data_IF_215537065059
#
_entry.id   IF_215537065059
#
_cell.length_a   1.000
_cell.length_b   1.000
_cell.length_c   1.000
_cell.angle_alpha   90.00
_cell.angle_beta   90.00
_cell.angle_gamma   90.00
#
_symmetry.space_group_name_H-M   'P 1'
#
loop_
_entity.id
_entity.type
_entity.pdbx_description
1 polymer ?
#
# COMPACT_ATOMS: atom_id res chain seq x y z
N UNK A 1 10.67 -22.94 -28.03
CA UNK A 1 10.19 -22.50 -26.91
C UNK A 1 8.79 -21.90 -27.00
N UNK A 2 8.20 -22.30 -26.25
CA UNK A 2 6.40 -21.79 -25.64
C UNK A 2 6.85 -20.22 -26.32
N UNK A 3 5.80 -19.50 -26.66
CA UNK A 3 5.82 -17.56 -26.81
C UNK A 3 4.44 -17.36 -26.11
N UNK A 4 4.17 -16.75 -25.05
CA UNK A 4 3.06 -16.22 -24.61
C UNK A 4 3.28 -14.49 -24.52
N UNK A 5 2.32 -14.39 -24.97
CA UNK A 5 1.39 -12.86 -25.52
C UNK A 5 1.10 -12.06 -24.80
N UNK A 6 1.80 -10.72 -24.53
CA UNK A 6 0.81 -9.92 -23.50
C UNK A 6 0.47 -8.91 -24.13
N UNK A 7 -0.87 -8.50 -23.81
CA UNK A 7 -1.85 -6.92 -23.51
C UNK A 7 -1.45 -6.38 -22.88
N UNK A 8 -0.90 -5.10 -23.50
CA UNK A 8 -0.44 -4.03 -22.09
C UNK A 8 -1.56 -3.11 -22.35
N UNK A 9 -2.17 -2.55 -21.10
CA UNK A 9 -2.91 -1.94 -20.79
C UNK A 9 -2.53 -1.17 -20.02
N UNK A 10 -1.90 0.59 -21.18
CA UNK A 10 -1.20 1.49 -20.43
C UNK A 10 0.34 1.39 -20.64
N UNK A 11 0.94 2.44 -21.35
CA UNK A 11 2.19 2.32 -21.53
C UNK A 11 2.64 3.97 -21.17
N UNK A 12 2.17 3.91 -19.53
CA UNK A 12 2.77 5.15 -18.88
C UNK A 12 4.35 5.02 -18.23
N UNK A 13 4.65 5.39 -17.12
CA UNK A 13 5.43 4.93 -15.55
C UNK A 13 5.88 3.78 -15.80
N UNK A 14 4.50 3.00 -15.49
CA UNK A 14 5.23 1.37 -15.10
C UNK A 14 5.45 0.36 -16.63
N UNK A 15 3.78 0.65 -17.45
CA UNK A 15 3.97 0.02 -18.89
C UNK A 15 5.27 0.16 -19.75
N UNK A 16 5.60 0.99 -19.48
CA UNK A 16 7.50 1.83 -20.25
C UNK A 16 8.30 0.72 -19.16
N UNK A 17 8.26 0.48 -17.65
CA UNK A 17 9.03 -0.67 -17.18
C UNK A 17 9.07 -1.25 -17.50
N UNK A 18 7.47 -2.26 -17.54
CA UNK A 18 7.24 -3.86 -18.02
C UNK A 18 8.06 -3.95 -19.09
N UNK A 19 7.71 -3.17 -20.38
CA UNK A 19 8.09 -3.15 -21.78
C UNK A 19 9.96 -3.14 -21.66
N UNK A 20 10.51 -2.51 -20.77
CA UNK A 20 12.14 -2.26 -20.76
C UNK A 20 12.66 -3.45 -19.86
N UNK A 21 11.95 -4.12 -18.78
CA UNK A 21 12.53 -5.52 -18.23
C UNK A 21 12.18 -6.29 -19.19
N UNK A 22 10.87 -6.80 -19.54
CA UNK A 22 10.95 -7.93 -20.57
C UNK A 22 12.11 -8.46 -21.67
N UNK A 23 12.28 -6.79 -22.34
CA UNK A 23 12.91 -6.43 -23.53
C UNK A 23 14.92 -6.62 -23.28
N UNK A 24 14.94 -6.12 -22.28
CA UNK A 24 16.62 -6.23 -21.55
C UNK A 24 16.76 -7.83 -21.10
N UNK A 25 16.05 -8.40 -20.31
CA UNK A 25 16.06 -9.58 -19.26
C UNK A 25 15.18 -10.80 -19.96
N UNK A 26 14.86 -10.80 -21.62
CA UNK A 26 14.46 -11.50 -22.36
C UNK A 26 14.95 -12.98 -21.81
N UNK A 27 16.10 -13.07 -22.12
CA UNK A 27 17.12 -14.21 -22.29
C UNK A 27 17.08 -14.90 -20.78
N UNK A 28 17.21 -14.12 -19.85
CA UNK A 28 17.28 -14.27 -18.27
C UNK A 28 15.70 -14.73 -17.82
N UNK A 29 14.86 -14.08 -18.33
CA UNK A 29 13.24 -14.93 -17.99
C UNK A 29 13.07 -16.25 -18.65
N UNK A 30 13.26 -16.08 -19.83
CA UNK A 30 13.45 -17.39 -20.62
C UNK A 30 14.34 -18.95 -20.09
N UNK A 31 15.33 -18.44 -19.66
CA UNK A 31 16.10 -19.67 -18.71
C UNK A 31 15.24 -19.67 -16.92
N UNK A 32 14.90 -19.09 -16.90
CA UNK A 32 14.14 -19.47 -15.38
C UNK A 32 12.50 -19.84 -15.71
N UNK A 33 11.80 -19.59 -16.55
CA UNK A 33 10.21 -19.71 -17.21
C UNK A 33 10.20 -21.19 -17.93
N UNK A 34 11.06 -21.15 -18.93
CA UNK A 34 10.84 -21.75 -20.09
C UNK A 34 10.07 -21.35 -21.17
N UNK A 35 9.38 -19.46 -21.37
CA UNK A 35 8.91 -19.63 -22.04
C UNK A 35 9.43 -17.97 -22.17
N UNK A 36 9.52 -18.11 -23.91
CA UNK A 36 9.75 -16.22 -24.08
C UNK A 36 8.27 -15.16 -24.00
N UNK A 37 8.27 -14.52 -23.50
CA UNK A 37 7.21 -13.38 -23.26
C UNK A 37 7.35 -12.26 -24.35
N UNK A 38 6.39 -11.93 -24.75
CA UNK A 38 6.47 -10.57 -25.33
C UNK A 38 5.08 -9.79 -25.64
N UNK A 39 5.49 -8.59 -25.60
CA UNK A 39 4.26 -7.79 -25.27
C UNK A 39 3.91 -7.66 -27.09
N UNK A 40 2.62 -8.36 -27.36
CA UNK A 40 2.23 -8.30 -28.62
C UNK A 40 2.13 -6.74 -29.27
N UNK A 41 0.82 -5.96 -28.17
CA UNK A 41 -0.03 -5.39 -28.28
C UNK A 41 0.22 -4.20 -27.32
N UNK A 42 -0.33 -2.89 -27.02
CA UNK A 42 0.03 -2.15 -26.25
C UNK A 42 -1.22 -0.85 -26.05
N UNK A 43 -2.17 -0.69 -25.42
CA UNK A 43 -3.07 0.01 -25.61
C UNK A 43 -2.79 1.34 -24.86
N UNK A 44 -3.08 2.46 -25.93
CA UNK A 44 -2.36 4.15 -25.53
C UNK A 44 -3.47 5.11 -25.93
N UNK A 45 -3.28 6.10 -25.71
CA UNK A 45 -4.33 7.33 -25.96
C UNK A 45 -4.02 7.81 -27.29
N UNK A 46 -2.33 8.07 -28.11
CA UNK A 46 -1.83 8.04 -29.08
C UNK A 46 -1.12 7.00 -29.76
N UNK A 47 -1.10 6.35 -30.43
CA UNK A 47 -0.43 5.43 -30.70
C UNK A 47 0.64 5.74 -31.71
N UNK A 48 0.57 7.07 -32.19
CA UNK A 48 1.25 7.51 -33.73
C UNK A 48 2.50 8.39 -32.48
N UNK A 49 3.20 7.87 -31.45
CA UNK A 49 3.54 9.07 -30.54
C UNK A 49 4.53 8.06 -30.03
N UNK A 50 4.15 6.63 -30.40
CA UNK A 50 4.83 5.21 -30.02
C UNK A 50 5.33 4.55 -31.42
N UNK A 51 4.84 4.27 -32.42
CA UNK A 51 4.59 3.68 -33.35
C UNK A 51 6.18 3.35 -33.96
N UNK A 52 6.77 4.48 -34.24
CA UNK A 52 7.90 5.11 -35.42
C UNK A 52 8.97 4.79 -33.85
N UNK A 53 8.87 4.60 -32.73
CA UNK A 53 9.88 4.88 -31.65
C UNK A 53 10.14 3.88 -30.72
N UNK A 54 9.26 2.08 -30.78
CA UNK A 54 9.40 0.99 -30.28
C UNK A 54 9.07 0.72 -31.29
N UNK A 55 9.45 -0.78 -31.58
CA UNK A 55 9.50 -1.80 -32.54
C UNK A 55 8.78 -3.05 -31.95
N UNK A 56 8.21 -4.30 -32.85
CA UNK A 56 7.94 -5.20 -32.48
C UNK A 56 6.45 -4.97 -31.58
N UNK A 57 6.51 -4.04 -31.04
CA UNK A 57 4.52 -4.08 -30.13
C UNK A 57 3.35 -3.30 -30.98
N UNK A 58 2.48 -3.73 -31.57
CA UNK A 58 1.25 -2.76 -31.96
C UNK A 58 0.77 -1.99 -31.08
N UNK A 59 0.63 -0.48 -31.11
CA UNK A 59 0.20 0.25 -30.40
C UNK A 59 -1.31 1.27 -31.11
N UNK A 60 -2.28 0.74 -29.99
CA UNK A 60 -3.55 0.83 -30.36
C UNK A 60 -4.15 1.96 -29.49
N UNK A 61 -5.34 2.63 -29.60
CA UNK A 61 -6.18 3.36 -29.11
C UNK A 61 -7.51 2.80 -28.51
N UNK A 62 -7.80 1.16 -29.22
CA UNK A 62 -8.62 0.53 -29.55
C UNK A 62 -8.30 -0.69 -28.29
N UNK A 63 -9.33 -0.83 -27.22
CA UNK A 63 -8.97 -1.77 -26.34
C UNK A 63 -9.62 -3.36 -26.87
N UNK A 64 -10.62 -3.29 -27.55
CA UNK A 64 -10.99 -4.10 -28.29
C UNK A 64 -10.51 -4.65 -29.08
N UNK A 65 -9.44 -4.89 -29.75
CA UNK A 65 -8.53 -5.21 -30.57
C UNK A 65 -7.54 -5.76 -29.97
N UNK A 66 -7.09 -5.98 -28.73
CA UNK A 66 -6.58 -6.35 -27.31
C UNK A 66 -7.27 -7.34 -27.03
N UNK A 67 -8.30 -6.66 -26.58
CA UNK A 67 -8.99 -8.39 -25.69
C UNK A 67 -9.85 -9.35 -26.09
N UNK A 68 -9.86 -9.01 -27.67
CA UNK A 68 -10.50 -10.32 -28.55
C UNK A 68 -9.37 -10.50 -29.36
N UNK A 69 -8.15 -10.23 -28.73
CA UNK A 69 -6.86 -11.04 -29.43
C UNK A 69 -6.64 -12.85 -28.90
N UNK A 70 -7.17 -13.39 -29.68
CA UNK A 70 -6.87 -14.76 -29.05
C UNK A 70 -5.53 -15.83 -28.99
N UNK A 71 -5.12 -14.79 -29.75
CA UNK A 71 -3.41 -15.04 -29.30
C UNK A 71 -2.87 -14.80 -27.85
N UNK A 72 -3.52 -13.58 -27.93
CA UNK A 72 -3.16 -12.97 -26.50
C UNK A 72 -3.85 -13.68 -24.73
N UNK A 73 -2.74 -14.11 -24.09
CA UNK A 73 -2.98 -15.11 -23.22
C UNK A 73 -3.04 -14.42 -21.32
N UNK A 74 -2.28 -13.29 -21.60
CA UNK A 74 -2.10 -12.10 -20.56
C UNK A 74 -2.25 -10.80 -20.83
N UNK A 75 -3.22 -10.49 -19.82
CA UNK A 75 -3.19 -8.80 -19.94
C UNK A 75 -2.63 -8.22 -18.66
N UNK A 76 -2.03 -7.39 -19.11
CA UNK A 76 -1.41 -6.68 -18.00
C UNK A 76 -2.14 -4.57 -17.96
N UNK A 77 -2.64 -4.69 -16.59
CA UNK A 77 -3.38 -3.37 -16.22
C UNK A 77 -2.83 -2.37 -15.61
N UNK A 78 -2.28 -1.55 -16.23
CA UNK A 78 -1.66 -0.04 -15.54
C UNK A 78 -2.31 1.16 -16.11
N UNK A 79 -3.12 1.00 -16.21
CA UNK A 79 -3.97 2.73 -16.81
C UNK A 79 -4.26 3.59 -15.87
N UNK A 80 -4.68 3.53 -14.51
CA UNK A 80 -4.71 3.94 -13.49
C UNK A 80 -6.67 4.07 -14.08
N UNK A 81 -7.04 4.63 -12.68
CA UNK A 81 -8.78 5.34 -12.37
C UNK A 81 -9.09 3.47 -12.51
N UNK A 82 -10.63 3.49 -12.01
CA UNK A 82 -11.57 2.53 -12.00
C UNK A 82 -11.95 1.98 -13.02
N UNK A 83 -13.02 2.62 -12.96
CA UNK A 83 -14.81 2.01 -13.89
C UNK A 83 -13.61 1.56 -15.71
N UNK A 84 -12.80 2.36 -15.94
CA UNK A 84 -12.73 1.90 -17.33
C UNK A 84 -11.21 0.53 -17.35
N UNK A 85 -10.79 0.81 -16.05
CA UNK A 85 -10.18 -0.53 -15.75
C UNK A 85 -10.46 -1.94 -15.15
N UNK A 86 -11.99 -1.05 -14.79
CA UNK A 86 -12.86 -2.55 -14.19
C UNK A 86 -13.10 -3.77 -15.38
N UNK A 87 -14.02 -2.40 -15.99
CA UNK A 87 -14.69 -3.16 -17.63
C UNK A 87 -13.62 -4.02 -18.52
N UNK A 88 -12.37 -3.20 -18.36
CA UNK A 88 -11.17 -3.98 -19.06
C UNK A 88 -10.61 -5.52 -18.79
N UNK A 89 -10.23 -5.28 -17.59
CA UNK A 89 -10.21 -6.83 -16.42
C UNK A 89 -10.94 -7.40 -16.96
N UNK A 90 -12.48 -7.31 -16.33
CA UNK A 90 -13.87 -8.29 -16.03
C UNK A 90 -13.74 -8.34 -17.21
N UNK A 91 -13.60 -8.26 -18.36
CA UNK A 91 -13.81 -9.02 -19.70
C UNK A 91 -12.76 -9.43 -19.99
N UNK A 92 -11.50 -8.91 -20.00
CA UNK A 92 -10.62 -10.07 -20.04
C UNK A 92 -10.61 -11.37 -19.33
N UNK A 93 -10.73 -11.33 -17.95
CA UNK A 93 -10.96 -12.68 -17.12
C UNK A 93 -12.32 -13.76 -17.83
N UNK A 94 -13.02 -12.92 -18.32
CA UNK A 94 -14.14 -13.67 -18.41
C UNK A 94 -14.20 -14.35 -19.92
N UNK A 95 -12.76 -13.81 -20.62
CA UNK A 95 -13.05 -13.93 -21.84
C UNK A 95 -11.57 -15.02 -22.20
N UNK A 96 -11.67 -16.07 -20.85
CA UNK A 96 -10.47 -16.86 -19.98
C UNK A 96 -8.91 -16.00 -20.29
N UNK A 97 -8.89 -15.05 -20.15
CA UNK A 97 -7.23 -14.19 -20.03
C UNK A 97 -6.47 -14.27 -18.44
N UNK A 98 -5.46 -14.60 -18.74
CA UNK A 98 -4.83 -14.17 -17.49
C UNK A 98 -5.04 -12.63 -17.17
N UNK A 99 -4.92 -12.21 -16.05
CA UNK A 99 -4.75 -10.68 -15.59
C UNK A 99 -3.69 -10.44 -14.45
N UNK A 100 -2.78 -9.48 -14.88
CA UNK A 100 -1.68 -8.97 -13.95
C UNK A 100 -2.62 -7.54 -14.17
N UNK A 101 -2.48 -6.92 -12.75
CA UNK A 101 -2.80 -5.35 -12.45
C UNK A 101 -1.74 -4.93 -11.04
N UNK A 102 -1.23 -3.80 -11.47
CA UNK A 102 -1.07 -2.48 -10.27
C UNK A 102 -2.11 -1.74 -9.93
N UNK A 103 -3.28 -1.65 -10.11
CA UNK A 103 -4.41 -0.60 -10.08
C UNK A 103 -4.94 -1.15 -8.24
N UNK A 104 -4.76 -0.57 -7.30
CA UNK A 104 -4.95 -0.53 -5.61
C UNK A 104 -6.68 -0.09 -5.60
N UNK A 105 -6.82 1.03 -6.47
CA UNK A 105 -7.89 1.26 -6.29
C UNK A 105 -9.33 0.68 -6.88
N UNK A 106 -8.52 0.24 -7.94
CA UNK A 106 -9.48 -1.29 -8.43
C UNK A 106 -9.56 -2.12 -7.90
N UNK A 107 -8.91 -2.92 -7.59
CA UNK A 107 -9.16 -4.00 -6.30
C UNK A 107 -9.07 -3.85 -4.77
N UNK A 108 -9.44 -2.78 -4.44
CA UNK A 108 -10.10 -1.91 -3.18
C UNK A 108 -11.64 -2.38 -3.15
N UNK A 109 -12.09 -1.97 -4.19
CA UNK A 109 -13.54 -1.31 -4.54
C UNK A 109 -14.00 -2.64 -5.29
N UNK A 110 -13.62 -3.54 -6.29
CA UNK A 110 -13.89 -4.43 -7.08
C UNK A 110 -13.08 -5.97 -7.28
N UNK A 111 -12.21 -5.46 -6.12
CA UNK A 111 -10.94 -7.01 -6.22
C UNK A 111 -11.73 -8.46 -5.78
N UNK A 112 -12.62 -8.64 -4.83
CA UNK A 112 -13.78 -9.83 -4.60
C UNK A 112 -14.59 -10.29 -5.43
N UNK A 113 -14.82 -9.18 -6.79
CA UNK A 113 -15.57 -10.11 -7.67
C UNK A 113 -15.06 -10.17 -8.72
N UNK A 114 -14.04 -9.39 -9.08
CA UNK A 114 -13.25 -9.55 -10.07
C UNK A 114 -12.29 -11.28 -9.74
N UNK A 115 -11.69 -11.36 -8.16
CA UNK A 115 -11.28 -12.79 -7.98
C UNK A 115 -12.03 -13.54 -8.11
N UNK A 116 -13.44 -13.61 -8.41
CA UNK A 116 -14.66 -14.44 -8.06
C UNK A 116 -14.84 -15.11 -9.90
N UNK A 117 -14.51 -13.82 -10.61
CA UNK A 117 -14.97 -14.39 -12.28
C UNK A 117 -13.47 -14.64 -12.24
N UNK A 118 -12.37 -14.76 -11.81
CA UNK A 118 -11.57 -15.21 -12.40
C UNK A 118 -11.03 -16.60 -11.77
N UNK A 119 -11.37 -16.86 -10.47
CA UNK A 119 -11.86 -18.58 -10.13
C UNK A 119 -13.09 -19.56 -11.72
N UNK A 120 -13.85 -18.45 -11.49
CA UNK A 120 -15.21 -19.37 -12.27
C UNK A 120 -14.54 -19.18 -13.76
N UNK A 121 -13.43 -18.44 -14.35
CA UNK A 121 -12.90 -18.92 -15.78
C UNK A 121 -11.48 -19.74 -15.52
N UNK A 122 -11.90 -20.19 -14.68
CA UNK A 122 -10.08 -20.86 -14.36
C UNK A 122 -8.92 -20.19 -14.47
N UNK A 123 -8.82 -18.56 -14.46
CA UNK A 123 -7.00 -17.84 -14.90
C UNK A 123 -6.82 -17.27 -13.52
N UNK A 124 -5.74 -16.88 -13.75
CA UNK A 124 -5.16 -15.89 -12.57
C UNK A 124 -5.01 -14.59 -12.46
N UNK A 125 -5.98 -14.28 -11.28
CA UNK A 125 -5.23 -12.97 -11.41
C UNK A 125 -4.45 -12.58 -10.19
N UNK A 126 -3.55 -11.74 -10.82
CA UNK A 126 -2.31 -11.60 -9.71
C UNK A 126 -1.74 -9.89 -9.80
N UNK A 127 -1.28 -9.19 -8.77
CA UNK A 127 -1.23 -8.05 -8.57
C UNK A 127 -0.69 -7.52 -7.44
N UNK A 128 0.80 -8.30 -7.28
CA UNK A 128 1.97 -7.92 -6.27
C UNK A 128 1.87 -6.38 -6.34
N UNK A 129 2.33 -5.71 -7.56
CA UNK A 129 2.44 -4.60 -7.15
C UNK A 129 1.31 -3.75 -7.07
N UNK A 130 0.44 -3.66 -6.04
CA UNK A 130 -0.58 -3.22 -5.96
C UNK A 130 -0.44 -2.63 -4.77
N UNK A 131 0.37 -3.20 -3.97
CA UNK A 131 0.90 -2.83 -2.63
C UNK A 131 2.10 -2.76 -2.34
N UNK A 132 2.70 -2.13 -1.97
CA UNK A 132 4.61 -1.60 -1.31
C UNK A 132 5.55 -1.83 -2.89
N UNK A 133 4.55 -1.82 -4.06
CA UNK A 133 5.42 -1.13 -5.31
C UNK A 133 6.36 -2.67 -6.00
N UNK A 134 7.54 -2.26 -5.29
CA UNK A 134 8.70 -2.98 -5.41
C UNK A 134 8.96 -4.16 -4.66
N UNK A 135 8.28 -3.98 -3.57
CA UNK A 135 8.23 -4.46 -2.16
C UNK A 135 7.15 -6.33 -2.65
N UNK A 136 7.93 -7.31 -2.56
CA UNK A 136 7.28 -8.49 -2.34
C UNK A 136 6.72 -8.90 -1.15
N UNK A 137 5.16 -8.27 -1.36
CA UNK A 137 4.64 -8.37 0.10
C UNK A 137 3.17 -9.74 0.00
N UNK A 138 2.56 -9.37 -1.20
CA UNK A 138 1.08 -10.20 -1.14
C UNK A 138 1.35 -11.48 -1.42
N UNK A 139 2.61 -11.94 -2.24
CA UNK A 139 2.75 -13.36 -2.17
C UNK A 139 3.25 -14.13 -1.25
N UNK A 140 4.20 -13.22 -0.61
CA UNK A 140 4.51 -13.99 1.32
C UNK A 140 3.36 -13.89 1.82
N UNK A 141 2.52 -13.18 2.06
CA UNK A 141 1.14 -13.53 2.80
C UNK A 141 0.56 -14.63 2.05
N UNK A 142 0.42 -14.54 1.36
CA UNK A 142 -0.70 -15.62 0.65
C UNK A 142 0.43 -17.24 0.66
N UNK A 143 1.41 -17.65 0.80
CA UNK A 143 2.02 -18.27 0.07
C UNK A 143 3.44 -19.10 1.54
N UNK A 144 3.78 -17.86 2.14
CA UNK A 144 4.68 -18.14 3.27
C UNK A 144 4.31 -18.20 4.25
N UNK A 145 3.26 -16.96 4.93
CA UNK A 145 2.51 -16.54 5.99
C UNK A 145 1.58 -17.44 6.32
N UNK A 146 0.72 -17.46 4.95
CA UNK A 146 -0.52 -18.44 5.48
C UNK A 146 -0.50 -19.47 6.00
N UNK A 147 0.69 -20.24 6.98
CA UNK A 147 0.78 -21.11 7.42
C UNK A 147 0.36 -20.89 8.99
N UNK A 148 1.11 -19.56 9.33
CA UNK A 148 0.35 -19.12 10.58
C UNK A 148 -0.84 -18.02 10.59
N UNK A 149 -1.40 -17.91 11.60
CA UNK A 149 -1.85 -16.51 12.46
C UNK A 149 -1.62 -15.47 12.02
N UNK A 150 -2.13 -14.57 11.69
CA UNK A 150 -1.51 -13.14 10.95
C UNK A 150 -2.40 -12.39 12.45
N UNK A 151 -1.06 -12.12 13.49
CA UNK A 151 -1.83 -11.09 14.19
C UNK A 151 -2.10 -9.35 13.95
N UNK A 152 -1.20 -8.95 13.46
CA UNK A 152 -1.17 -7.31 12.96
C UNK A 152 -0.33 -7.38 11.84
N UNK A 153 -0.64 -6.39 11.10
CA UNK A 153 0.22 -5.87 9.93
C UNK A 153 0.20 -4.27 10.12
N UNK A 154 1.55 -3.53 10.38
CA UNK A 154 1.92 -2.21 10.36
C UNK A 154 2.62 -2.09 8.60
N UNK A 155 2.27 -0.89 8.31
CA UNK A 155 2.88 -0.41 7.22
C UNK A 155 2.66 1.03 6.83
N UNK A 156 4.40 1.51 6.58
CA UNK A 156 4.46 2.91 6.20
C UNK A 156 4.40 2.47 4.34
N UNK A 157 2.78 2.75 3.83
CA UNK A 157 2.67 1.91 2.37
C UNK A 157 2.84 3.29 1.38
N UNK A 158 3.06 4.32 2.07
CA UNK A 158 3.13 5.52 1.08
C UNK A 158 4.22 6.40 1.06
N UNK A 159 5.22 6.90 0.31
CA UNK A 159 6.36 7.01 0.10
C UNK A 159 6.46 8.42 0.39
N UNK A 160 4.92 9.45 -0.28
CA UNK A 160 4.95 10.91 -0.02
C UNK A 160 5.09 11.01 1.50
N UNK A 161 4.18 10.56 2.12
CA UNK A 161 4.01 10.81 3.64
C UNK A 161 5.00 10.76 4.19
N UNK A 162 5.78 9.34 4.18
CA UNK A 162 6.63 9.41 4.83
C UNK A 162 8.16 10.37 4.36
N UNK A 163 8.57 10.91 3.46
CA UNK A 163 9.29 11.37 3.04
C UNK A 163 8.78 12.70 3.26
N UNK A 164 7.77 13.27 3.60
CA UNK A 164 7.59 14.31 4.34
C UNK A 164 7.63 14.51 5.42
N UNK A 165 7.50 13.44 6.65
CA UNK A 165 7.56 13.48 7.96
C UNK A 165 8.61 13.29 8.42
N UNK A 166 9.44 12.42 7.19
CA UNK A 166 10.78 12.21 7.77
C UNK A 166 11.61 13.52 7.16
N UNK A 167 11.28 14.90 6.28
CA UNK A 167 11.90 15.96 6.05
C UNK A 167 11.54 16.60 7.10
N UNK A 168 10.93 16.76 7.76
CA UNK A 168 9.88 17.70 8.89
C UNK A 168 10.70 17.37 10.33
N UNK A 169 10.80 16.13 10.55
CA UNK A 169 11.58 15.79 11.69
C UNK A 169 13.37 15.81 11.54
N UNK A 170 13.85 15.49 10.28
CA UNK A 170 15.35 15.52 10.41
C UNK A 170 15.71 17.42 10.18
N UNK A 171 14.97 18.21 9.31
CA UNK A 171 15.38 19.37 9.11
C UNK A 171 14.75 20.02 9.67
N UNK A 172 14.07 20.28 10.45
CA UNK A 172 13.02 21.09 11.37
C UNK A 172 12.23 22.00 10.74
N UNK A 173 11.84 21.19 8.99
CA UNK A 173 11.09 22.20 8.39
C UNK A 173 9.44 22.25 8.72
N UNK A 174 8.76 22.92 8.11
CA UNK A 174 7.13 22.85 8.49
C UNK A 174 7.00 21.46 7.07
N UNK A 175 5.68 21.33 7.41
CA UNK A 175 4.83 20.48 6.24
C UNK A 175 4.83 21.01 5.20
N UNK A 176 4.09 22.66 5.38
CA UNK A 176 4.35 23.13 3.83
C UNK A 176 5.50 23.50 3.09
N UNK A 177 6.73 24.04 3.66
CA UNK A 177 7.81 23.91 3.33
C UNK A 177 8.07 22.21 3.00
N UNK A 178 7.94 21.52 3.27
CA UNK A 178 8.53 20.04 2.47
C UNK A 178 7.30 19.84 1.95
N UNK A 179 6.63 19.54 1.60
CA UNK A 179 5.37 19.47 0.39
C UNK A 179 5.90 20.18 -0.83
N UNK A 180 6.15 21.70 -0.56
CA UNK A 180 6.39 21.60 -1.32
C UNK A 180 7.74 21.97 -2.34
N UNK A 181 8.58 21.61 -1.69
CA UNK A 181 9.90 20.33 -1.99
C UNK A 181 9.70 19.40 -2.36
N UNK A 182 8.48 18.46 -1.61
CA UNK A 182 8.09 17.04 -2.43
C UNK A 182 7.68 17.19 -3.46
N UNK A 183 6.61 18.29 -3.98
CA UNK A 183 6.23 18.68 -5.16
C UNK A 183 7.50 18.90 -6.60
N UNK A 184 8.22 19.60 -6.22
CA UNK A 184 9.40 20.16 -6.65
C UNK A 184 10.25 18.91 -7.45
N UNK A 185 10.41 17.85 -6.28
CA UNK A 185 11.15 16.68 -6.61
C UNK A 185 10.32 15.81 -7.49
N UNK A 186 8.84 16.03 -7.73
CA UNK A 186 7.96 15.03 -8.42
C UNK A 186 7.94 13.81 -7.10
N UNK A 187 7.77 13.80 -5.79
CA UNK A 187 7.37 12.83 -5.14
C UNK A 187 5.77 13.16 -4.89
N UNK A 188 5.35 14.00 -4.65
CA UNK A 188 3.82 14.94 -4.39
C UNK A 188 3.57 15.89 -5.87
N UNK A 189 2.15 14.82 -6.27
CA UNK A 189 1.23 15.96 -7.22
C UNK A 189 1.08 16.96 -6.68
N UNK A 190 0.43 18.00 -7.70
CA UNK A 190 0.28 19.35 -7.30
C UNK A 190 -0.94 18.64 -6.46
N UNK A 191 -1.84 18.47 -6.55
CA UNK A 191 -3.14 17.54 -6.07
C UNK A 191 -2.46 16.49 -4.69
N UNK A 192 -2.08 16.78 -3.69
CA UNK A 192 -1.75 15.33 -2.61
C UNK A 192 -2.41 14.49 -2.15
N UNK A 193 -3.76 15.23 -1.88
CA UNK A 193 -4.72 14.72 -0.99
C UNK A 193 -5.12 13.20 -0.56
N UNK A 194 -4.91 12.45 -1.90
CA UNK A 194 -5.42 11.28 -1.98
C UNK A 194 -3.62 10.74 -0.87
N UNK A 195 -2.69 10.76 -0.83
CA UNK A 195 -1.63 11.04 -0.29
C UNK A 195 -1.45 11.06 1.25
N UNK A 196 -1.96 12.38 1.49
CA UNK A 196 -1.35 13.16 2.61
C UNK A 196 -2.45 13.31 3.81
N UNK A 197 -4.15 13.05 2.96
CA UNK A 197 -4.91 12.24 3.45
C UNK A 197 -5.05 10.69 4.25
N UNK A 198 -3.88 10.12 3.65
CA UNK A 198 -4.13 8.51 4.05
C UNK A 198 -5.07 7.84 3.25
N UNK A 199 -5.24 8.25 1.87
CA UNK A 199 -6.97 7.12 0.95
C UNK A 199 -5.69 6.36 0.30
N UNK A 200 -4.71 6.98 -0.04
CA UNK A 200 -3.75 5.57 -0.57
C UNK A 200 -3.29 4.66 -0.01
N UNK A 201 -3.22 4.39 1.54
CA UNK A 201 -2.77 4.00 2.53
C UNK A 201 -4.01 3.19 3.02
N UNK A 202 -4.95 3.64 2.51
CA UNK A 202 -6.35 2.95 2.77
C UNK A 202 -6.81 2.25 2.06
N UNK A 203 -6.43 2.60 1.06
CA UNK A 203 -6.76 1.37 -0.42
C UNK A 203 -5.59 -0.33 -0.52
N UNK A 204 -4.76 0.48 0.21
CA UNK A 204 -3.53 -0.90 0.54
C UNK A 204 -3.78 -1.48 1.46
N UNK A 205 -4.12 -0.43 2.71
CA UNK A 205 -4.96 -1.29 3.86
C UNK A 205 -5.88 -2.49 3.56
N UNK A 206 -6.95 -2.26 2.43
CA UNK A 206 -7.89 -3.17 2.08
C UNK A 206 -7.50 -4.54 1.47
N UNK A 207 -6.54 -4.16 0.65
CA UNK A 207 -6.00 -5.53 0.08
C UNK A 207 -5.08 -6.22 0.96
N UNK A 208 -3.80 -5.99 1.99
CA UNK A 208 -3.67 -6.52 2.85
C UNK A 208 -4.34 -7.25 3.94
N UNK A 209 -5.44 -6.38 4.39
CA UNK A 209 -6.70 -7.32 5.05
C UNK A 209 -7.31 -8.72 4.63
N UNK A 210 -7.64 -7.88 3.50
CA UNK A 210 -8.19 -9.33 2.39
C UNK A 210 -7.65 -10.45 2.25
N UNK A 211 -5.95 -9.94 2.18
CA UNK A 211 -5.80 -11.35 2.06
C UNK A 211 -4.81 -12.00 3.28
N UNK A 212 -4.94 -11.35 4.21
CA UNK A 212 -4.25 -11.54 5.42
C UNK A 212 -5.36 -12.37 6.36
N UNK A 213 -6.35 -12.14 6.29
CA UNK A 213 -7.30 -12.89 7.45
C UNK A 213 -8.79 -12.94 6.69
N UNK A 214 -8.51 -12.92 5.11
CA UNK A 214 -10.07 -12.93 4.68
C UNK A 214 -11.15 -12.30 4.90
N UNK A 215 -10.91 -10.54 5.14
CA UNK A 215 -12.17 -10.06 5.78
C UNK A 215 -12.18 -8.83 4.70
N UNK A 216 -13.25 -8.16 4.36
CA UNK A 216 -13.50 -7.54 2.83
C UNK A 216 -14.00 -6.28 3.95
N UNK A 217 -13.21 -5.01 3.78
CA UNK A 217 -14.07 -4.28 4.92
C UNK A 217 -13.81 -2.73 3.68
N UNK A 218 -15.22 -2.62 3.70
CA UNK A 218 -15.29 -0.73 3.27
C UNK A 218 -14.23 0.34 3.28
N UNK A 219 -13.92 1.32 2.34
CA UNK A 219 -13.33 2.36 2.29
C UNK A 219 -14.16 3.45 3.69
N UNK A 220 -14.79 3.17 3.64
CA UNK A 220 -15.80 4.74 4.60
C UNK A 220 -15.59 3.90 6.14
N UNK A 221 -15.31 2.47 6.18
CA UNK A 221 -16.01 1.97 7.17
C UNK A 221 -14.14 1.97 8.10
N UNK A 222 -13.36 2.35 7.71
CA UNK A 222 -11.72 2.38 8.20
C UNK A 222 -11.67 4.03 8.52
N UNK A 223 -11.42 3.66 10.05
CA UNK A 223 -11.15 4.80 10.96
C UNK A 223 -9.62 6.52 10.03
N UNK A 224 -9.70 6.71 9.20
CA UNK A 224 -8.34 7.53 8.56
C UNK A 224 -7.90 8.80 9.14
N UNK A 225 -6.70 9.04 9.32
CA UNK A 225 -6.01 11.08 9.78
C UNK A 225 -5.05 10.80 8.99
N UNK A 226 -5.46 12.01 7.99
CA UNK A 226 -3.58 12.50 7.36
C UNK A 226 -2.51 12.68 8.34
N UNK A 227 -1.92 13.42 7.49
CA UNK A 227 -0.74 13.74 8.14
C UNK A 227 -0.51 15.44 8.23
N UNK A 228 -1.34 16.17 7.86
CA UNK A 228 -1.70 17.62 7.66
C UNK A 228 -1.55 18.33 8.95
N UNK A 229 -1.85 17.72 10.22
CA UNK A 229 -2.05 18.42 11.51
C UNK A 229 -0.62 18.25 12.04
N UNK A 230 0.10 17.18 11.28
CA UNK A 230 1.20 16.66 12.09
C UNK A 230 2.41 18.23 12.32
N UNK A 231 2.60 18.83 13.46
CA UNK A 231 3.69 19.86 13.53
C UNK A 231 5.36 19.38 13.82
N UNK A 232 5.59 20.39 13.96
CA UNK A 232 7.30 20.38 13.95
C UNK A 232 7.50 20.11 15.69
N UNK A 233 6.63 20.58 16.60
CA UNK A 233 6.13 20.77 18.30
C UNK A 233 6.03 19.09 17.98
N UNK A 234 5.32 18.48 17.93
CA UNK A 234 4.64 17.02 17.96
C UNK A 234 6.11 16.15 17.69
N UNK A 235 6.60 16.36 16.58
CA UNK A 235 7.71 15.53 16.14
C UNK A 235 8.88 15.46 16.77
N UNK A 236 9.04 16.88 17.62
CA UNK A 236 10.36 17.64 18.76
C UNK A 236 10.08 16.61 19.62
N UNK A 237 8.68 16.90 20.22
CA UNK A 237 8.38 16.33 21.37
C UNK A 237 8.45 14.28 21.52
N UNK A 238 7.95 13.77 20.29
CA UNK A 238 8.33 12.67 20.16
C UNK A 238 9.57 12.28 20.35
N UNK A 239 10.48 12.88 19.21
CA UNK A 239 12.27 12.48 19.18
C UNK A 239 12.51 12.68 20.62
N UNK A 240 12.44 14.01 21.52
CA UNK A 240 12.70 13.68 23.12
C UNK A 240 11.97 12.74 23.76
N UNK A 241 11.21 12.37 23.69
CA UNK A 241 9.88 10.74 24.06
C UNK A 241 10.75 9.43 23.88
N UNK A 242 11.65 9.13 22.84
CA UNK A 242 12.06 7.90 21.85
C UNK A 242 11.27 7.63 21.03
N UNK A 243 10.39 8.04 20.44
CA UNK A 243 9.60 8.59 19.03
C UNK A 243 9.81 9.30 17.89
N UNK A 244 9.44 8.24 16.84
CA UNK A 244 9.36 9.19 15.63
C UNK A 244 8.12 9.07 15.25
N UNK A 245 7.41 10.07 14.83
CA UNK A 245 6.23 9.88 14.19
C UNK A 245 6.18 9.65 12.40
N UNK A 246 5.23 8.44 12.04
CA UNK A 246 4.61 7.60 11.02
C UNK A 246 3.65 7.79 10.59
N UNK A 247 3.26 8.00 8.93
CA UNK A 247 1.82 7.49 8.73
C UNK A 247 1.71 6.02 8.76
N UNK A 248 0.80 4.93 9.51
CA UNK A 248 0.84 3.65 9.71
C UNK A 248 -0.65 3.09 8.75
N UNK A 249 -0.37 2.54 7.96
CA UNK A 249 -2.01 1.57 7.57
C UNK A 249 -1.54 0.41 8.90
N UNK A 250 -2.71 0.71 9.80
CA UNK A 250 -2.57 -0.90 10.55
C UNK A 250 -3.73 -1.71 10.40
N UNK A 251 -3.89 -2.84 10.89
CA UNK A 251 -4.60 -3.77 11.16
C UNK A 251 -4.35 -4.75 12.03
N UNK A 252 -4.96 -5.05 13.12
CA UNK A 252 -4.47 -5.55 14.21
C UNK A 252 -6.07 -6.42 14.89
N UNK A 253 -5.66 -7.91 15.32
CA UNK A 253 -6.45 -8.69 15.36
C UNK A 253 -6.72 -9.09 16.86
N UNK A 254 -7.79 -9.39 17.00
CA UNK A 254 -8.24 -9.60 18.77
C UNK A 254 -9.25 -10.67 18.92
N UNK A 255 -8.98 -11.49 19.02
CA UNK A 255 -10.26 -12.74 18.71
C UNK A 255 -10.70 -13.19 17.57
N UNK A 256 -11.99 -13.18 17.46
CA UNK A 256 -12.89 -13.10 15.87
C UNK A 256 -12.61 -11.71 15.13
N UNK A 257 -12.12 -10.94 15.48
CA UNK A 257 -11.95 -9.53 15.01
C UNK A 257 -10.73 -8.92 14.81
N UNK A 258 -10.61 -7.94 13.69
CA UNK A 258 -10.26 -7.15 13.00
C UNK A 258 -10.14 -5.48 13.18
N UNK A 259 -9.59 -4.89 13.76
CA UNK A 259 -9.66 -3.31 13.71
C UNK A 259 -8.52 -2.80 12.47
N UNK A 260 -8.80 -1.86 11.84
CA UNK A 260 -8.39 -1.33 11.05
C UNK A 260 -8.48 0.01 11.35
N UNK A 261 -7.41 0.78 10.85
CA UNK A 261 -6.66 2.44 10.84
C UNK A 261 -5.49 2.84 10.05
N UNK A 262 -5.43 4.06 9.60
CA UNK A 262 -4.84 4.54 8.81
C UNK A 262 -4.75 6.33 9.68
N UNK A 263 -3.68 5.77 10.47
CA UNK A 263 -2.91 7.16 11.30
C UNK A 263 -1.47 7.35 11.66
N UNK A 264 -1.02 8.44 11.54
CA UNK A 264 0.39 9.29 12.48
C UNK A 264 0.53 8.13 13.63
N UNK A 265 1.70 7.47 13.78
CA UNK A 265 1.65 6.81 14.75
C UNK A 265 3.11 7.24 15.68
N UNK A 266 3.15 7.81 17.11
CA UNK A 266 4.45 7.40 17.63
C UNK A 266 4.76 5.88 17.65
N UNK A 267 5.81 6.14 17.05
CA UNK A 267 6.87 4.83 16.79
C UNK A 267 8.17 4.84 17.34
N UNK A 268 7.91 3.56 18.25
CA UNK A 268 9.50 3.69 19.37
C UNK A 268 10.38 3.68 18.08
N UNK A 269 11.77 4.53 18.81
CA UNK A 269 12.92 4.62 18.16
C UNK A 269 13.88 2.98 17.86
N UNK A 270 13.36 2.04 18.80
CA UNK A 270 13.45 1.28 18.62
C UNK A 270 13.17 -0.20 18.12
N UNK A 271 11.66 0.27 17.31
CA UNK A 271 11.12 -0.11 16.57
C UNK A 271 11.44 -0.45 14.62
N UNK A 272 11.84 -1.79 14.09
CA UNK A 272 12.31 -1.47 12.59
C UNK A 272 11.46 -0.19 11.46
N UNK A 273 10.65 0.21 12.08
CA UNK A 273 9.93 0.97 10.87
C UNK A 273 10.24 2.62 11.45
N UNK A 274 11.05 2.39 12.75
CA UNK A 274 11.29 3.68 12.79
C UNK A 274 12.09 3.95 11.82
N UNK A 275 13.29 3.48 11.29
CA UNK A 275 14.62 3.15 10.64
C UNK A 275 13.85 3.72 9.17
N UNK A 276 12.61 3.80 8.52
CA UNK A 276 12.30 4.06 7.27
C UNK A 276 12.36 5.31 6.74
N UNK A 277 12.95 5.61 6.55
CA UNK A 277 13.72 7.08 5.81
C UNK A 277 12.96 7.46 4.25
N UNK A 278 12.29 8.72 4.39
CA UNK A 278 12.45 9.27 3.05
C UNK A 278 10.95 8.73 1.84
N UNK A 279 11.34 8.26 1.05
CA UNK A 279 10.01 7.75 0.14
C UNK A 279 10.45 6.11 -0.11
N UNK A 280 10.80 5.65 1.04
CA UNK A 280 10.70 4.32 1.11
C UNK A 280 9.71 4.02 1.88
N UNK A 281 9.15 2.35 1.51
CA UNK A 281 8.17 1.29 2.56
C UNK A 281 8.83 0.94 3.23
N UNK A 282 8.15 0.21 3.97
CA UNK A 282 7.98 -1.23 4.79
C UNK A 282 6.63 -1.22 5.15
N UNK A 283 6.78 -3.19 5.50
CA UNK A 283 5.36 -3.68 5.70
C UNK A 283 5.88 -4.52 6.61
N UNK A 284 5.54 -4.49 8.27
CA UNK A 284 5.58 -5.37 9.01
C UNK A 284 4.42 -6.12 9.00
N UNK A 285 4.43 -7.49 9.70
CA UNK A 285 3.97 -8.91 9.89
C UNK A 285 4.21 -9.45 10.92
N UNK A 286 3.27 -9.65 11.72
CA UNK A 286 3.16 -10.25 12.85
C UNK A 286 2.49 -11.36 12.50
N UNK A 287 3.25 -12.96 13.30
CA UNK A 287 2.60 -14.16 12.96
C UNK A 287 2.58 -14.71 14.35
N UNK A 288 1.67 -15.69 15.07
CA UNK A 288 1.96 -16.51 16.51
C UNK A 288 3.23 -17.62 16.32
N UNK A 289 3.71 -18.77 15.04
CA UNK A 289 4.45 -18.93 14.95
C UNK A 289 6.03 -18.21 14.52
N UNK A 290 5.95 -17.30 13.52
CA UNK A 290 6.75 -16.82 12.73
C UNK A 290 7.57 -15.75 13.46
N UNK A 291 6.30 -14.81 14.31
CA UNK A 291 7.09 -13.67 14.93
C UNK A 291 6.77 -12.61 14.17
N UNK A 292 7.70 -11.28 14.53
CA UNK A 292 7.91 -10.10 13.26
C UNK A 292 8.49 -10.27 12.11
N UNK A 293 8.40 -10.12 10.71
CA UNK A 293 8.99 -9.89 9.97
C UNK A 293 8.86 -8.62 9.01
N UNK A 294 9.89 -7.83 8.74
CA UNK A 294 9.79 -6.55 8.00
C UNK A 294 10.16 -6.51 6.75
N UNK A 295 9.33 -6.52 5.70
CA UNK A 295 9.38 -6.03 4.02
C UNK A 295 9.86 -4.99 3.81
N UNK A 296 11.34 -4.39 3.53
CA UNK A 296 11.62 -3.07 3.40
C UNK A 296 12.07 -2.64 1.84
N UNK A 297 12.05 -1.31 1.17
CA UNK A 297 12.16 -1.01 -0.08
C UNK A 297 11.79 -0.04 -0.69
N UNK A 298 11.37 0.29 -2.06
CA UNK A 298 11.07 1.23 -2.65
C UNK A 298 9.65 1.25 -2.81
N UNK A 299 8.53 1.66 -2.40
CA UNK A 299 7.06 1.48 -2.48
C UNK A 299 6.40 1.79 -3.48
N UNK A 300 7.21 2.82 -4.94
CA UNK A 300 6.73 3.49 -5.97
C UNK A 300 7.74 3.79 -6.98
N UNK A 301 7.76 3.61 -8.08
CA UNK A 301 8.53 4.20 -8.94
C UNK A 301 8.42 2.88 -10.41
N UNK A 302 8.98 3.62 -11.88
CA UNK A 302 8.95 2.92 -12.97
C UNK A 302 9.28 1.34 -12.71
N UNK A 303 11.00 1.12 -12.66
CA UNK A 303 11.21 -0.29 -12.24
C UNK A 303 10.56 -0.29 -11.11
N UNK A 304 10.94 -0.19 -10.53
CA UNK A 304 10.67 -0.98 -8.77
C UNK A 304 9.03 -1.94 -9.15
N UNK A 305 7.93 -1.15 -9.32
CA UNK A 305 6.30 -1.74 -9.55
C UNK A 305 6.78 -2.30 -10.75
N UNK A 306 7.11 -1.94 -11.73
CA UNK A 306 7.07 -2.99 -12.97
C UNK A 306 7.56 -4.22 -12.73
N UNK A 307 8.62 -4.15 -11.90
CA UNK A 307 9.36 -5.73 -11.66
C UNK A 307 8.24 -6.58 -10.67
N UNK A 308 7.35 -6.45 -9.91
CA UNK A 308 6.24 -7.10 -9.58
C UNK A 308 5.47 -7.55 -10.41
N UNK A 309 5.35 -6.53 -11.44
CA UNK A 309 4.09 -6.63 -12.68
C UNK A 309 5.05 -8.28 -13.76
N UNK A 310 6.13 -7.67 -13.67
CA UNK A 310 6.91 -9.24 -14.53
C UNK A 310 7.13 -9.85 -13.34
N UNK A 311 6.98 -9.75 -12.60
CA UNK A 311 7.29 -11.57 -11.21
C UNK A 311 5.87 -11.92 -11.62
N UNK A 312 4.72 -11.43 -11.34
CA UNK A 312 3.72 -11.95 -11.71
C UNK A 312 3.20 -12.47 -12.99
N UNK A 313 3.88 -12.02 -13.87
CA UNK A 313 3.47 -12.81 -15.63
C UNK A 313 4.45 -13.51 -15.44
N UNK A 314 5.89 -13.44 -15.23
CA UNK A 314 6.42 -14.81 -15.26
C UNK A 314 6.30 -15.62 -14.68
N UNK A 315 5.39 -15.81 -13.12
CA UNK A 315 4.97 -16.92 -12.51
C UNK A 315 3.63 -17.50 -13.25
N UNK A 316 2.84 -16.76 -13.91
CA UNK A 316 1.65 -17.22 -14.62
C UNK A 316 2.35 -18.03 -15.55
N UNK A 317 3.00 -17.28 -16.59
CA UNK A 317 3.74 -18.21 -17.73
C UNK A 317 4.38 -19.39 -17.63
N UNK A 318 5.35 -20.00 -16.05
CA UNK A 318 5.75 -20.89 -15.57
C UNK A 318 4.42 -21.78 -15.36
N UNK A 319 3.73 -21.74 -14.76
CA UNK A 319 2.30 -22.65 -14.36
C UNK A 319 1.60 -23.03 -15.25
N UNK A 320 1.58 -21.68 -16.78
CA UNK A 320 0.77 -22.49 -17.47
C UNK A 320 1.88 -23.50 -18.24
N UNK A 321 3.41 -23.20 -18.52
CA UNK A 321 4.07 -23.79 -19.02
C UNK A 321 4.63 -25.60 -18.66
N UNK A 322 3.90 -25.53 -16.88
CA UNK A 322 4.35 -26.81 -16.57
C UNK A 322 2.75 -27.32 -16.25
N UNK A 323 1.84 -26.69 -17.30
CA UNK A 323 0.25 -27.01 -17.36
C UNK A 323 -0.29 -27.29 -15.72
N UNK A 324 0.07 -26.54 -14.64
CA UNK A 324 -0.15 -26.45 -13.23
C UNK A 324 -1.76 -26.13 -13.26
N UNK A 325 -2.85 -26.89 -12.49
CA UNK A 325 -4.08 -26.15 -12.22
C UNK A 325 -4.14 -24.94 -11.41
N UNK A 326 -4.97 -23.64 -12.09
CA UNK A 326 -4.99 -22.46 -11.62
C UNK A 326 -5.48 -22.63 -10.01
N UNK A 327 -4.67 -22.15 -9.36
CA UNK A 327 -5.08 -21.84 -7.94
C UNK A 327 -4.92 -20.15 -7.95
N UNK A 328 -6.12 -20.21 -7.43
CA UNK A 328 -6.76 -18.62 -7.15
C UNK A 328 -5.75 -17.51 -5.91
N UNK A 329 -5.41 -16.78 -6.31
CA UNK A 329 -4.40 -16.16 -5.65
C UNK A 329 -4.73 -15.45 -4.26
N UNK A 330 -6.11 -15.07 -4.04
CA UNK A 330 -7.08 -15.07 -2.60
C UNK A 330 -7.40 -16.07 -2.39
N UNK A 331 -6.78 -16.65 -1.12
CA UNK A 331 -7.66 -18.00 -0.41
C UNK A 331 -8.87 -18.29 -0.74
N UNK A 332 -9.34 -19.45 -0.73
CA UNK A 332 -11.07 -19.75 -1.21
C UNK A 332 -11.50 -19.57 0.04
N UNK A 333 -11.14 -19.12 1.39
CA UNK A 333 -11.78 -19.19 2.60
C UNK A 333 -12.92 -18.50 2.67
N UNK A 334 -13.76 -18.78 3.60
CA UNK A 334 -14.94 -17.84 4.29
C UNK A 334 -13.81 -16.68 5.58
N UNK A 335 -14.45 -15.64 5.23
CA UNK A 335 -13.64 -14.94 6.78
C UNK A 335 -13.69 -15.29 7.75
N UNK A 336 -12.48 -15.39 8.40
CA UNK A 336 -11.79 -15.92 9.49
C UNK A 336 -12.36 -14.82 10.42
N UNK A 337 -12.21 -13.51 10.66
CA UNK A 337 -12.27 -13.00 11.20
C UNK A 337 -13.37 -11.53 10.86
N UNK A 338 -14.05 -10.92 11.72
CA UNK A 338 -14.88 -10.13 11.40
C UNK A 338 -14.64 -8.63 11.69
N UNK A 339 -14.41 -7.32 10.95
CA UNK A 339 -14.62 -6.53 11.15
C UNK A 339 -14.58 -5.47 12.39
N UNK A 340 -14.42 -4.99 13.34
CA UNK A 340 -15.13 -4.05 14.11
C UNK A 340 -14.42 -2.79 14.06
N UNK A 341 -15.15 -1.74 14.52
CA UNK A 341 -15.01 -0.19 14.83
C UNK A 341 -14.61 -0.01 15.91
N UNK A 342 -14.70 -0.90 16.97
CA UNK A 342 -13.72 -1.13 18.27
C UNK A 342 -12.66 -0.80 18.51
N UNK A 343 -11.78 0.29 18.57
CA UNK A 343 -10.53 0.05 18.64
C UNK A 343 -10.15 -1.17 19.76
N UNK A 344 -9.24 -1.56 19.77
CA UNK A 344 -8.42 -2.47 20.88
C UNK A 344 -7.67 -1.17 21.84
N UNK A 345 -7.58 -2.23 23.45
CA UNK A 345 -6.81 -1.59 24.21
C UNK A 345 -5.34 -0.92 23.93
N UNK A 346 -4.95 0.45 23.99
CA UNK A 346 -3.82 0.77 23.34
C UNK A 346 -3.12 1.76 24.26
N UNK A 347 -1.36 1.89 23.98
CA UNK A 347 -1.26 3.15 23.92
C UNK A 347 -0.85 4.13 23.32
N UNK A 348 -1.11 5.71 23.86
CA UNK A 348 -1.39 6.86 23.45
C UNK A 348 0.03 7.93 24.11
N UNK A 349 0.09 8.75 22.44
CA UNK A 349 0.94 9.70 22.94
C UNK A 349 -0.05 10.91 22.83
N UNK A 350 0.16 11.96 23.71
CA UNK A 350 -1.12 13.08 23.83
C UNK A 350 -0.13 14.14 24.09
N UNK A 351 -0.31 15.05 22.59
CA UNK A 351 0.86 15.68 22.15
C UNK A 351 -0.45 17.40 23.20
N UNK A 352 -0.12 18.29 23.83
CA UNK A 352 -0.83 19.18 24.24
C UNK A 352 -0.17 20.50 23.99
N UNK A 353 -0.55 21.63 23.08
CA UNK A 353 0.23 23.23 23.42
C UNK A 353 -0.74 23.94 24.46
N UNK A 354 0.71 24.54 24.95
CA UNK A 354 -0.42 24.99 26.21
C UNK A 354 1.06 26.33 26.91
N UNK A 355 0.82 27.06 26.91
CA UNK A 355 1.24 28.14 28.05
C UNK A 355 1.67 27.90 29.21
N UNK A 356 1.28 26.89 29.89
CA UNK A 356 1.03 26.11 31.37
C UNK A 356 1.67 24.43 30.94
N UNK A 357 2.76 24.56 30.74
CA UNK A 357 3.29 22.80 30.39
C UNK A 357 3.46 22.10 31.87
N UNK A 358 3.52 22.94 32.72
CA UNK A 358 3.94 22.46 34.50
C UNK A 358 2.62 21.98 34.96
N UNK A 359 1.53 22.13 34.34
CA UNK A 359 0.07 21.67 34.41
C UNK A 359 0.46 20.61 34.07
N UNK A 360 0.74 19.72 33.50
CA UNK A 360 0.83 18.47 32.89
C UNK A 360 2.09 17.25 33.39
N UNK A 361 1.76 15.89 33.30
CA UNK A 361 2.80 15.05 33.48
C UNK A 361 3.28 14.78 32.23
N UNK A 362 4.43 15.05 31.90
CA UNK A 362 5.21 14.30 30.50
C UNK A 362 6.49 14.73 30.50
N UNK A 363 6.85 14.82 28.82
CA UNK A 363 8.39 15.33 28.30
C UNK A 363 7.91 17.03 27.86
N UNK A 364 8.10 17.89 28.46
CA UNK A 364 7.89 19.19 28.33
C UNK A 364 8.80 20.00 27.29
N UNK A 365 8.08 20.62 26.16
CA UNK A 365 9.28 21.65 25.63
C UNK A 365 8.58 22.87 26.00
N UNK A 366 9.71 23.83 26.96
CA UNK A 366 9.72 24.59 27.43
C UNK A 366 8.46 25.65 26.51
N UNK A 367 7.64 26.15 27.55
CA UNK A 367 6.71 27.27 26.85
C UNK A 367 5.95 27.11 25.45
N UNK A 368 5.72 25.83 25.60
CA UNK A 368 5.39 25.58 24.28
C UNK A 368 4.27 24.54 24.09
N UNK A 369 5.07 23.52 24.36
CA UNK A 369 3.76 22.30 24.98
C UNK A 369 4.69 20.80 25.58
N UNK A 370 3.60 19.51 25.90
CA UNK A 370 3.54 19.11 26.46
C UNK A 370 3.31 17.59 25.76
N UNK A 371 4.51 16.63 26.22
CA UNK A 371 4.03 15.30 25.71
C UNK A 371 3.86 14.17 26.78
N UNK A 372 2.34 13.58 26.99
CA UNK A 372 1.91 12.93 27.87
C UNK A 372 1.59 11.50 27.33
N UNK A 373 1.74 10.46 28.22
CA UNK A 373 1.70 8.87 27.46
C UNK A 373 0.56 7.77 28.49
N UNK A 374 0.05 7.55 28.20
CA UNK A 374 -1.47 6.52 28.45
C UNK A 374 -1.36 5.37 27.64
N UNK A 375 -1.14 4.56 29.02
CA UNK A 375 -0.60 2.75 28.75
C UNK A 375 -2.05 2.07 28.72
N UNK A 376 -2.55 1.03 27.70
CA UNK A 376 -3.94 0.45 28.03
C UNK A 376 -4.64 0.58 28.04
N UNK A 377 -5.48 1.90 27.50
CA UNK A 377 -6.60 2.96 27.46
C UNK A 377 -7.38 2.49 26.13
N UNK A 378 -8.60 2.56 26.42
CA UNK A 378 -9.86 2.57 25.45
C UNK A 378 -9.58 4.21 24.52
N UNK A 379 -10.19 4.17 23.66
CA UNK A 379 -10.23 5.21 22.98
C UNK A 379 -11.36 6.16 23.87
N UNK A 380 -12.70 5.54 24.15
CA UNK A 380 -13.59 6.41 25.13
C UNK A 380 -12.89 7.00 26.10
N UNK A 381 -12.06 6.04 26.90
CA UNK A 381 -11.60 6.68 27.95
C UNK A 381 -10.48 8.21 27.70
N UNK A 382 -9.64 7.31 26.81
CA UNK A 382 -8.91 8.52 26.17
C UNK A 382 -9.66 9.95 25.79
N UNK A 383 -10.84 9.71 25.00
CA UNK A 383 -11.63 11.21 24.87
C UNK A 383 -11.81 12.01 25.93
N UNK A 384 -12.20 11.37 26.68
CA UNK A 384 -12.69 11.86 28.24
C UNK A 384 -11.62 12.63 28.54
N UNK A 385 -10.34 11.93 29.09
CA UNK A 385 -9.36 13.12 29.63
C UNK A 385 -8.61 13.93 28.42
N UNK A 386 -8.92 13.86 27.32
CA UNK A 386 -8.38 14.64 25.94
C UNK A 386 -9.72 15.92 26.02
N UNK A 387 -10.67 16.06 26.55
CA UNK A 387 -11.82 16.74 26.32
C UNK A 387 -11.62 17.45 28.06
N UNK A 388 -11.05 16.73 29.21
CA UNK A 388 -10.53 17.39 30.18
C UNK A 388 -9.36 18.67 29.91
N UNK A 389 -8.76 17.88 29.27
CA UNK A 389 -7.14 18.93 29.41
C UNK A 389 -7.32 19.89 28.18
N UNK A 390 -8.68 19.45 27.34
CA UNK A 390 -9.06 21.02 26.48
C UNK A 390 -9.56 22.00 27.08
N UNK A 391 -10.08 21.69 28.59
CA UNK A 391 -11.26 22.47 29.33
C UNK A 391 -9.82 23.42 30.27
N UNK A 392 -8.24 23.19 30.00
CA UNK A 392 -7.68 23.90 31.50
C UNK A 392 -7.50 24.96 30.46
N UNK A 393 -7.06 26.38 31.41
CA UNK A 393 -6.84 27.39 30.74
C UNK A 393 -5.56 27.58 30.47
N UNK A 394 -5.30 28.14 29.01
CA UNK A 394 -3.69 28.41 28.73
C UNK A 394 -3.53 26.86 27.87
N UNK A 395 -4.42 26.18 27.32
CA UNK A 395 -4.41 25.04 26.59
C UNK A 395 -4.78 25.27 25.15
N UNK A 396 -4.12 25.47 24.09
CA UNK A 396 -4.68 25.73 22.48
C UNK A 396 -4.77 24.47 21.81
N UNK A 397 -4.44 23.78 22.03
CA UNK A 397 -5.01 22.35 20.90
C UNK A 397 -4.29 21.20 21.74
N UNK A 398 -4.57 20.07 21.16
CA UNK A 398 -4.54 19.02 21.89
C UNK A 398 -4.60 17.69 20.73
N UNK A 399 -3.35 17.04 20.54
CA UNK A 399 -3.24 16.00 19.54
C UNK A 399 -3.03 14.27 20.00
N UNK A 400 -3.20 13.37 19.22
CA UNK A 400 -3.34 12.06 19.78
C UNK A 400 -2.64 11.44 18.80
N UNK A 401 -1.56 10.22 19.55
CA UNK A 401 -1.04 9.44 18.66
C UNK A 401 -0.81 8.16 19.09
N UNK A 402 -1.58 7.22 18.56
CA UNK A 402 -1.41 5.61 18.73
C UNK A 402 0.56 5.43 19.15
N UNK A 403 0.80 4.59 20.18
CA UNK A 403 1.88 4.40 19.86
C UNK A 403 2.22 3.23 19.77
N UNK A 404 3.54 2.73 19.00
CA UNK A 404 3.70 1.50 18.69
C UNK A 404 4.85 0.90 19.37
N UNK A 405 4.98 0.36 19.96
CA UNK A 405 6.49 0.28 20.72
C UNK A 405 7.36 -1.11 20.39
N UNK A 406 8.11 -1.33 20.50
CA UNK A 406 9.26 -2.29 20.22
C UNK A 406 8.79 -4.10 20.16
#
# INVERSE_FOLDING_TARGET
MKVEKIGLLGFGTVGSGVYHILTKKQMSIEKKTGVSLQIEKALVKEPELFADKISGITFTSDVDYILNDEEISIIVEVLGGVDFAYNCVKKALESGKHVVTANKDLLAKHGVELSQIARENNVYLYYEASVGGGIPVLRPLVEHVSSNEVEAIYGIVNGTTNFILTSMSQQGLSYEEVLKTAQENGFAEADPTSDVEGYDATYKLIILTRLAFGTNVSFDAIPKKGITEVTKTDLQLAKLSGYTIKLLASVVANGEEVYLEVRPYCVSLNHLLAQVAYENNAISVTGDALGEILLYGKGAGSHPTATSVVADVMMIATQQNRNAKVVPFEPLTEATKVHTTTAPLKDYAVVIETSKPEEFDGVVLPNQAVLTRFTQISEAELEEKVFAYQQVDGVETVRIYPVLEA
#
